data_IF_842578271520
#
_entry.id   IF_842578271520
#
_cell.length_a   1.000
_cell.length_b   1.000
_cell.length_c   1.000
_cell.angle_alpha   90.00
_cell.angle_beta   90.00
_cell.angle_gamma   90.00
#
_symmetry.space_group_name_H-M   'P 1'
#
loop_
_entity.id
_entity.type
_entity.pdbx_description
1 polymer ?
#
# COMPACT_ATOMS: atom_id res chain seq x y z
N UNK A 1 32.35 -2.48 -26.28
CA UNK A 1 30.90 -1.23 -26.49
C UNK A 1 29.67 -2.00 -27.57
N UNK A 2 28.76 -2.21 -26.35
CA UNK A 2 27.18 -2.03 -26.78
C UNK A 2 26.65 -1.56 -27.80
N UNK A 3 25.85 -2.21 -29.00
CA UNK A 3 25.83 -1.30 -30.30
C UNK A 3 24.09 -1.15 -29.51
N UNK A 4 24.18 0.14 -29.33
CA UNK A 4 22.62 0.80 -28.93
C UNK A 4 21.87 0.85 -30.08
N UNK A 5 21.78 0.27 -30.94
CA UNK A 5 20.87 0.10 -32.20
C UNK A 5 20.03 -1.06 -32.17
N UNK A 6 18.77 -1.13 -32.17
CA UNK A 6 17.85 -2.12 -32.38
C UNK A 6 18.09 -3.46 -31.20
N UNK A 7 17.75 -2.94 -30.23
CA UNK A 7 17.98 -4.05 -29.06
C UNK A 7 16.22 -3.65 -28.41
N UNK A 8 15.33 -4.65 -28.39
CA UNK A 8 13.71 -5.08 -27.87
C UNK A 8 14.27 -5.26 -26.55
N UNK A 9 13.44 -4.33 -26.20
CA UNK A 9 12.91 -4.77 -24.23
C UNK A 9 12.34 -5.90 -23.89
N UNK A 10 12.96 -6.79 -23.30
CA UNK A 10 12.28 -8.20 -22.94
C UNK A 10 11.63 -8.40 -21.87
N UNK A 11 11.98 -7.81 -20.17
CA UNK A 11 11.36 -7.73 -19.54
C UNK A 11 11.69 -6.88 -18.89
N UNK A 12 10.95 -6.01 -17.64
CA UNK A 12 11.70 -5.28 -16.40
C UNK A 12 11.56 -6.44 -15.28
N UNK A 13 12.68 -5.75 -15.28
CA UNK A 13 13.35 -6.87 -13.76
C UNK A 13 12.91 -6.45 -13.09
N UNK A 14 13.44 -5.07 -12.03
CA UNK A 14 13.34 -4.25 -11.16
C UNK A 14 12.96 -2.67 -10.95
N UNK A 15 12.04 -2.38 -10.15
CA UNK A 15 13.00 -1.02 -9.65
C UNK A 15 12.99 -0.36 -8.24
N UNK A 16 14.04 -0.55 -8.07
CA UNK A 16 14.99 -0.27 -6.50
C UNK A 16 14.87 1.51 -6.21
N UNK A 17 14.41 1.50 -5.26
CA UNK A 17 14.13 2.70 -4.63
C UNK A 17 15.03 2.90 -3.90
N UNK A 18 15.30 4.38 -3.25
CA UNK A 18 16.62 4.79 -2.83
C UNK A 18 16.03 5.85 -1.99
N UNK A 19 16.93 6.47 -0.80
CA UNK A 19 16.48 7.85 -0.39
C UNK A 19 17.17 8.87 -0.72
N UNK A 20 16.73 9.89 -1.52
CA UNK A 20 17.61 10.85 -2.17
C UNK A 20 18.75 11.64 -1.35
N UNK A 21 18.59 12.12 -0.01
CA UNK A 21 19.82 12.63 1.16
C UNK A 21 21.06 11.22 1.47
N UNK A 22 20.28 10.42 2.07
CA UNK A 22 21.31 9.09 2.78
C UNK A 22 22.37 8.22 1.22
N UNK A 23 21.15 8.39 0.31
CA UNK A 23 20.85 6.67 -0.54
C UNK A 23 21.05 5.63 0.11
N UNK A 24 20.70 5.45 1.28
CA UNK A 24 20.05 3.91 1.64
C UNK A 24 18.72 3.50 0.76
N UNK A 25 19.06 2.04 0.57
CA UNK A 25 18.47 1.28 0.24
C UNK A 25 16.60 1.67 1.07
N UNK A 26 15.37 1.91 0.18
CA UNK A 26 14.25 1.69 0.87
C UNK A 26 13.35 0.61 0.66
N UNK A 27 13.13 0.15 -0.77
CA UNK A 27 12.52 -1.03 -1.32
C UNK A 27 12.37 -1.18 -2.66
N UNK A 28 12.11 -2.42 -2.95
CA UNK A 28 12.02 -2.76 -4.88
C UNK A 28 10.94 -3.46 -4.87
N UNK A 29 10.35 -3.04 -5.93
CA UNK A 29 9.19 -3.96 -7.11
C UNK A 29 9.77 -4.50 -8.21
N UNK A 30 9.60 -5.80 -8.08
CA UNK A 30 9.64 -7.46 -8.43
C UNK A 30 8.48 -7.56 -9.47
N UNK A 31 7.48 -7.42 -8.79
CA UNK A 31 6.19 -7.84 -9.33
C UNK A 31 5.59 -7.14 -10.57
N UNK A 32 6.10 -6.14 -11.30
CA UNK A 32 5.85 -5.20 -11.93
C UNK A 32 4.97 -5.61 -13.21
N UNK A 33 3.90 -4.89 -13.18
CA UNK A 33 3.05 -4.70 -14.58
C UNK A 33 2.72 -3.22 -15.56
N UNK A 34 2.87 -3.64 -16.54
CA UNK A 34 2.36 -2.26 -17.44
C UNK A 34 3.50 -1.07 -17.05
N UNK A 35 4.34 -1.23 -16.79
CA UNK A 35 5.72 -0.18 -15.93
C UNK A 35 5.58 0.57 -17.27
N UNK A 36 5.69 1.57 -17.59
CA UNK A 36 6.22 2.59 -18.61
C UNK A 36 6.42 3.87 -17.95
N UNK A 37 8.22 4.52 -18.99
CA UNK A 37 8.57 5.58 -18.59
C UNK A 37 8.11 6.55 -19.89
N UNK A 38 7.56 7.60 -19.66
CA UNK A 38 6.75 8.49 -20.48
C UNK A 38 7.42 10.26 -20.36
N UNK A 39 7.82 10.47 -21.85
CA UNK A 39 8.70 11.73 -21.50
C UNK A 39 7.75 12.42 -22.57
N UNK A 40 7.15 13.68 -22.18
CA UNK A 40 6.43 14.46 -22.74
C UNK A 40 6.97 15.83 -23.09
N UNK A 41 6.78 16.42 -23.77
CA UNK A 41 7.07 17.95 -24.17
C UNK A 41 6.05 18.79 -25.14
N UNK A 42 6.18 19.89 -24.51
CA UNK A 42 5.05 21.06 -25.10
C UNK A 42 5.91 21.56 -26.43
N UNK A 43 5.10 21.85 -27.64
CA UNK A 43 5.48 22.30 -28.88
C UNK A 43 4.45 23.36 -28.92
N UNK A 44 5.07 24.49 -29.54
CA UNK A 44 4.45 25.88 -29.94
C UNK A 44 5.06 26.45 -30.94
N UNK A 45 4.45 25.87 -32.12
CA UNK A 45 4.31 26.41 -33.91
C UNK A 45 4.37 28.08 -34.02
N UNK A 46 5.32 28.59 -34.20
CA UNK A 46 5.75 30.04 -34.67
C UNK A 46 5.20 30.49 -35.76
N UNK A 47 4.18 30.86 -36.35
CA UNK A 47 3.49 30.85 -37.57
C UNK A 47 3.96 32.12 -38.55
N UNK A 48 4.06 31.80 -39.67
CA UNK A 48 4.27 33.91 -40.40
C UNK A 48 2.84 34.39 -41.69
N UNK A 49 3.24 34.97 -42.37
CA UNK A 49 2.29 35.26 -43.07
C UNK A 49 1.52 34.40 -44.08
N UNK A 50 0.37 34.35 -43.65
CA UNK A 50 -0.64 33.35 -45.02
C UNK A 50 -0.25 31.68 -44.06
N UNK A 51 -0.37 31.77 -42.96
CA UNK A 51 -0.47 30.37 -41.62
C UNK A 51 0.99 29.56 -41.78
N UNK A 52 2.01 30.27 -42.76
CA UNK A 52 3.06 29.32 -42.85
C UNK A 52 4.30 29.23 -41.53
N UNK A 53 4.26 28.06 -40.81
CA UNK A 53 5.30 27.63 -40.05
C UNK A 53 6.78 27.84 -40.36
N UNK A 54 7.59 28.88 -39.37
CA UNK A 54 8.68 29.50 -39.09
C UNK A 54 9.56 28.73 -38.55
N UNK A 55 9.04 28.74 -37.17
CA UNK A 55 9.64 27.65 -36.25
C UNK A 55 8.86 26.93 -35.10
N UNK A 56 9.68 26.39 -34.40
CA UNK A 56 8.98 25.68 -33.01
C UNK A 56 9.71 25.74 -32.29
N UNK A 57 8.94 26.13 -30.68
CA UNK A 57 9.23 26.62 -29.84
C UNK A 57 9.03 25.24 -28.90
N UNK A 58 9.79 24.42 -28.33
CA UNK A 58 9.67 23.29 -27.06
C UNK A 58 10.19 23.40 -26.20
N UNK A 59 8.86 23.46 -25.42
CA UNK A 59 8.97 24.15 -23.38
C UNK A 59 8.40 22.88 -23.15
N UNK A 60 8.75 22.72 -21.29
CA UNK A 60 7.90 22.26 -20.67
C UNK A 60 8.21 21.14 -20.81
N UNK A 61 9.11 20.15 -20.49
CA UNK A 61 9.44 18.69 -20.79
C UNK A 61 8.59 18.03 -19.61
N UNK A 62 8.64 16.93 -19.58
CA UNK A 62 8.19 16.34 -18.37
C UNK A 62 8.77 14.81 -18.47
N UNK A 63 8.71 13.95 -17.41
CA UNK A 63 9.06 12.59 -17.24
C UNK A 63 7.92 12.02 -16.30
N UNK A 64 7.52 10.93 -16.38
CA UNK A 64 6.26 10.06 -15.54
C UNK A 64 6.89 8.81 -15.88
N UNK A 65 6.83 7.98 -14.45
CA UNK A 65 7.30 6.51 -14.33
C UNK A 65 6.15 5.88 -13.53
N UNK A 66 5.29 5.05 -14.20
CA UNK A 66 4.30 4.68 -13.73
C UNK A 66 3.81 3.05 -14.18
N UNK A 67 3.09 2.45 -13.22
CA UNK A 67 2.62 1.02 -13.25
C UNK A 67 1.80 0.31 -12.20
N UNK A 68 2.02 -0.90 -12.14
CA UNK A 68 1.00 -1.67 -11.01
C UNK A 68 2.28 -2.55 -10.32
N UNK A 69 1.82 -2.43 -9.18
CA UNK A 69 3.01 -3.97 -8.45
C UNK A 69 1.48 -4.85 -8.22
N UNK A 70 2.10 -6.15 -8.69
CA UNK A 70 1.37 -6.97 -8.19
C UNK A 70 0.68 -8.05 -7.26
N UNK A 71 1.56 -7.26 -6.48
CA UNK A 71 1.82 -7.30 -4.63
C UNK A 71 1.47 -5.85 -3.64
N UNK A 72 1.13 -6.24 -3.13
CA UNK A 72 0.89 -4.86 -1.73
C UNK A 72 2.78 -4.62 -0.97
N UNK A 73 3.41 -3.64 -1.57
CA UNK A 73 4.44 -3.25 -1.04
C UNK A 73 4.33 -1.72 -0.12
N UNK A 74 4.72 -2.64 1.33
CA UNK A 74 4.89 -1.48 2.18
C UNK A 74 6.22 -0.39 2.22
N UNK A 75 6.72 -0.76 1.83
CA UNK A 75 7.59 0.59 0.72
C UNK A 75 7.03 1.58 -0.08
N UNK A 76 6.51 0.84 -1.09
CA UNK A 76 5.39 1.79 -2.15
C UNK A 76 4.48 2.94 -0.93
N UNK A 77 4.11 2.33 -0.47
CA UNK A 77 2.85 2.51 0.26
C UNK A 77 3.53 3.52 1.55
N UNK A 78 4.69 3.42 1.94
CA UNK A 78 5.48 4.56 2.58
C UNK A 78 6.10 5.66 1.90
N UNK A 79 6.14 5.39 0.45
CA UNK A 79 6.61 6.18 -0.28
C UNK A 79 5.59 7.54 -0.87
N UNK A 80 4.55 6.91 -0.72
CA UNK A 80 3.45 7.26 -1.35
C UNK A 80 2.47 8.09 -0.33
N UNK A 81 2.16 7.63 0.60
CA UNK A 81 1.90 8.59 1.63
C UNK A 81 2.80 9.22 2.68
N UNK A 82 3.89 8.99 2.70
CA UNK A 82 4.84 9.52 2.90
C UNK A 82 5.26 9.33 4.67
N UNK A 83 4.23 8.42 5.32
CA UNK A 83 4.48 7.67 6.55
C UNK A 83 5.25 6.86 6.73
N UNK A 84 5.43 6.18 7.67
CA UNK A 84 6.49 4.91 8.54
C UNK A 84 5.28 3.89 8.86
N UNK A 85 5.84 2.41 8.28
CA UNK A 85 5.37 1.19 9.49
C UNK A 85 6.09 1.33 10.83
N UNK A 86 5.21 1.33 11.50
CA UNK A 86 5.61 1.10 13.05
C UNK A 86 5.21 -0.54 13.26
N UNK A 87 6.26 -0.81 14.05
CA UNK A 87 6.22 -1.92 14.42
C UNK A 87 5.19 -2.06 16.41
N UNK A 88 4.06 -2.47 16.47
CA UNK A 88 3.24 -2.14 17.70
C UNK A 88 3.54 -3.70 18.25
N UNK A 89 3.98 -4.16 19.34
CA UNK A 89 3.60 -5.96 20.22
C UNK A 89 1.77 -5.05 20.40
N UNK A 90 1.30 -4.42 20.72
CA UNK A 90 0.27 -4.12 21.53
C UNK A 90 -1.26 -3.06 20.49
N UNK A 91 -0.77 -3.11 19.36
CA UNK A 91 -1.57 -2.54 18.59
C UNK A 91 -3.17 -2.68 18.79
N UNK A 92 -3.93 -1.67 18.98
CA UNK A 92 -5.67 -1.82 19.04
C UNK A 92 -6.32 -2.37 17.89
N UNK A 93 -6.61 -3.37 17.61
CA UNK A 93 -7.71 -3.56 16.96
C UNK A 93 -9.28 -4.02 17.86
N UNK A 94 -10.41 -3.42 16.86
CA UNK A 94 -11.76 -3.78 16.57
C UNK A 94 -11.52 -5.04 16.09
N UNK A 95 -12.48 -6.10 17.02
CA UNK A 95 -12.70 -7.49 16.80
C UNK A 95 -14.21 -7.71 16.76
N UNK A 96 -14.69 -8.87 16.07
CA UNK A 96 -15.93 -9.13 16.08
C UNK A 96 -15.99 -10.59 16.16
N UNK A 97 -16.88 -11.10 17.50
CA UNK A 97 -17.35 -12.62 17.38
C UNK A 97 -18.82 -13.30 17.07
N UNK A 98 -18.41 -14.17 16.22
CA UNK A 98 -20.58 -14.49 16.57
C UNK A 98 -20.16 -15.54 17.33
N UNK A 99 -21.06 -15.58 18.51
CA UNK A 99 -21.21 -16.62 19.39
C UNK A 99 -22.24 -17.10 19.52
N UNK A 100 -22.63 -18.43 20.17
CA UNK A 100 -23.80 -18.74 20.76
C UNK A 100 -24.13 -19.21 22.19
N UNK A 101 -25.04 -18.39 23.10
CA UNK A 101 -25.40 -18.85 24.11
C UNK A 101 -25.00 -20.53 24.63
N UNK A 102 -24.56 -20.91 25.39
CA UNK A 102 -25.15 -21.96 25.91
C UNK A 102 -24.96 -22.06 27.87
N UNK A 103 -25.90 -22.72 28.59
CA UNK A 103 -25.64 -22.67 29.86
C UNK A 103 -25.73 -21.50 30.20
N UNK A 104 -26.39 -20.53 29.69
CA UNK A 104 -26.57 -19.00 29.94
C UNK A 104 -24.91 -18.59 30.03
N UNK A 105 -23.87 -18.87 29.07
CA UNK A 105 -22.69 -18.30 29.09
C UNK A 105 -21.99 -18.19 27.67
N UNK A 106 -21.21 -17.46 27.59
CA UNK A 106 -20.38 -17.21 25.45
C UNK A 106 -19.10 -16.96 25.64
N UNK A 107 -18.05 -17.29 24.95
CA UNK A 107 -16.52 -17.56 25.63
C UNK A 107 -16.14 -16.31 24.20
N UNK A 108 -15.58 -15.24 24.30
CA UNK A 108 -15.21 -14.52 23.41
C UNK A 108 -13.72 -15.54 22.83
N UNK A 109 -13.31 -15.19 21.18
CA UNK A 109 -12.35 -16.19 20.90
C UNK A 109 -10.81 -15.26 21.53
N UNK A 110 -10.65 -14.15 21.60
CA UNK A 110 -9.71 -13.42 22.43
C UNK A 110 -9.67 -12.53 23.28
N UNK A 111 -9.10 -12.04 24.77
CA UNK A 111 -9.36 -11.19 25.29
C UNK A 111 -9.22 -9.79 25.13
N UNK A 112 -10.45 -9.30 25.38
CA UNK A 112 -11.09 -8.26 25.31
C UNK A 112 -10.46 -7.08 26.25
N UNK A 113 -10.06 -5.79 25.64
CA UNK A 113 -9.57 -5.40 26.07
C UNK A 113 -10.32 -3.57 26.58
N UNK A 114 -10.27 -2.54 27.56
CA UNK A 114 -10.85 -2.07 27.82
C UNK A 114 -10.43 -1.32 29.16
N UNK A 115 -11.68 -0.21 29.43
CA UNK A 115 -11.48 0.40 30.96
C UNK A 115 -12.59 -1.16 31.72
N UNK A 116 -11.72 -1.36 33.14
CA UNK A 116 -12.55 -2.59 34.14
C UNK A 116 -14.00 -2.19 34.04
N UNK A 117 -14.57 -3.47 33.64
CA UNK A 117 -16.00 -3.41 34.17
C UNK A 117 -16.72 -2.78 32.77
N UNK A 118 -16.04 -2.59 30.96
CA UNK A 118 -16.01 -1.49 30.06
C UNK A 118 -15.56 -2.15 28.73
N UNK A 119 -15.01 -3.55 29.13
CA UNK A 119 -13.73 -4.24 27.74
C UNK A 119 -14.56 -4.57 26.67
N UNK A 120 -16.20 -5.05 27.04
CA UNK A 120 -16.41 -5.12 26.08
C UNK A 120 -17.75 -3.65 25.48
N UNK A 121 -17.19 -3.53 24.29
CA UNK A 121 -18.03 -2.70 23.50
C UNK A 121 -19.81 -2.34 23.21
N UNK A 122 -20.11 -4.01 23.00
CA UNK A 122 -21.59 -4.20 22.60
C UNK A 122 -21.75 -5.74 22.71
N UNK A 123 -22.67 -6.18 22.76
CA UNK A 123 -23.12 -7.26 22.76
C UNK A 123 -24.44 -7.35 21.88
N UNK A 124 -25.35 -7.78 20.92
CA UNK A 124 -26.43 -8.09 20.18
C UNK A 124 -26.82 -9.05 20.35
N UNK A 125 -28.04 -9.49 20.54
CA UNK A 125 -29.10 -10.50 20.50
C UNK A 125 -29.13 -10.65 19.13
N UNK A 126 -29.75 -11.99 18.28
CA UNK A 126 -29.49 -11.90 16.80
C UNK A 126 -30.98 -12.59 16.84
N UNK A 127 -32.34 -12.13 16.45
CA UNK A 127 -33.32 -12.71 16.07
C UNK A 127 -33.19 -14.25 14.92
N UNK A 128 -33.86 -14.91 14.63
CA UNK A 128 -33.85 -16.36 13.93
C UNK A 128 -33.39 -15.84 11.92
N UNK A 129 -34.28 -14.68 11.74
CA UNK A 129 -34.31 -13.88 10.67
C UNK A 129 -32.53 -12.90 10.41
N UNK A 130 -32.04 -13.40 11.64
CA UNK A 130 -30.38 -12.05 11.15
C UNK A 130 -30.99 -10.93 11.84
N UNK A 131 -32.35 -10.20 12.58
CA UNK A 131 -31.88 -8.89 12.76
C UNK A 131 -31.25 -9.10 14.17
N UNK A 132 -31.16 -7.87 14.45
CA UNK A 132 -30.95 -7.70 16.09
C UNK A 132 -32.48 -7.37 16.52
N UNK A 133 -32.43 -8.47 17.86
CA UNK A 133 -33.27 -8.47 18.95
C UNK A 133 -33.32 -7.50 20.18
N UNK A 134 -32.11 -7.49 20.28
CA UNK A 134 -31.54 -6.65 21.81
C UNK A 134 -30.34 -6.43 21.50
N UNK A 135 -30.13 -5.43 22.50
CA UNK A 135 -28.51 -4.43 22.19
C UNK A 135 -28.38 -4.88 24.37
N UNK A 136 -27.22 -5.70 24.70
CA UNK A 136 -27.00 -5.66 25.87
C UNK A 136 -25.84 -4.95 26.48
N UNK A 137 -25.57 -4.69 27.83
CA UNK A 137 -24.80 -3.57 28.27
C UNK A 137 -23.68 -4.28 28.79
N UNK A 138 -22.38 -3.87 29.21
CA UNK A 138 -21.31 -4.94 30.08
C UNK A 138 -21.98 -4.15 31.57
N UNK A 139 -21.76 -5.05 32.96
CA UNK A 139 -22.40 -4.74 34.07
C UNK A 139 -21.25 -5.48 35.18
N UNK A 140 -21.09 -4.98 36.50
CA UNK A 140 -20.66 -6.06 37.48
C UNK A 140 -21.58 -7.21 38.01
N UNK A 141 -22.37 -7.04 37.39
CA UNK A 141 -23.83 -7.87 38.13
C UNK A 141 -24.59 -8.18 36.20
N UNK A 142 -24.80 -9.95 36.20
CA UNK A 142 -26.03 -10.06 35.41
C UNK A 142 -27.85 -9.29 35.93
N UNK A 143 -28.11 -8.95 34.83
CA UNK A 143 -29.47 -8.54 34.95
C UNK A 143 -30.23 -8.46 33.70
N UNK A 144 -31.35 -7.91 33.68
CA UNK A 144 -32.08 -7.76 32.03
C UNK A 144 -31.60 -6.64 31.41
N UNK A 145 -31.12 -7.01 30.27
CA UNK A 145 -30.52 -6.19 29.51
C UNK A 145 -28.68 -6.07 29.88
N UNK A 146 -28.09 -6.65 30.53
CA UNK A 146 -26.98 -6.45 30.65
C UNK A 146 -26.46 -7.87 31.00
N UNK A 147 -24.92 -7.97 30.90
CA UNK A 147 -23.97 -9.36 30.69
C UNK A 147 -22.81 -9.09 31.56
N UNK A 148 -22.52 -9.60 32.48
CA UNK A 148 -20.87 -9.96 33.02
C UNK A 148 -19.59 -10.15 32.03
N UNK A 149 -18.56 -9.68 31.97
CA UNK A 149 -17.30 -10.09 31.35
C UNK A 149 -16.41 -10.54 32.34
N UNK A 150 -15.40 -11.47 31.86
CA UNK A 150 -13.97 -12.07 32.89
C UNK A 150 -13.38 -12.01 32.01
N UNK A 151 -12.38 -10.87 32.09
CA UNK A 151 -11.34 -11.04 30.86
C UNK A 151 -10.13 -11.83 31.00
N UNK A 152 -10.02 -12.55 32.32
CA UNK A 152 -9.02 -13.78 32.59
C UNK A 152 -9.23 -15.09 31.67
N UNK A 153 -10.80 -15.34 32.19
CA UNK A 153 -11.62 -16.35 31.13
C UNK A 153 -12.09 -16.13 29.67
N UNK A 154 -12.34 -15.16 29.26
CA UNK A 154 -12.96 -14.51 27.96
C UNK A 154 -14.01 -14.95 28.53
N UNK A 155 -15.26 -15.07 29.42
CA UNK A 155 -16.50 -15.69 29.34
C UNK A 155 -17.62 -14.29 29.83
N UNK A 156 -18.11 -14.34 28.90
CA UNK A 156 -19.64 -13.48 29.13
C UNK A 156 -20.49 -14.21 29.83
N UNK A 157 -21.28 -14.11 30.65
CA UNK A 157 -22.20 -14.50 31.55
C UNK A 157 -23.72 -13.31 31.54
N UNK A 158 -24.22 -14.41 31.29
CA UNK A 158 -25.98 -13.94 31.12
C UNK A 158 -26.80 -14.39 32.34
N UNK A 159 -27.75 -13.29 32.46
CA UNK A 159 -28.84 -13.71 33.27
C UNK A 159 -29.65 -15.40 33.12
N UNK A 160 -29.78 -16.25 34.11
CA UNK A 160 -30.40 -17.47 34.27
C UNK A 160 -31.61 -17.48 33.34
N UNK A 161 -31.05 -18.47 32.51
CA UNK A 161 -32.98 -18.42 31.44
C UNK A 161 -33.57 -17.52 30.74
N UNK A 162 -32.88 -16.32 30.57
CA UNK A 162 -33.26 -14.95 30.02
C UNK A 162 -33.21 -15.63 28.66
N UNK A 163 -32.35 -16.26 28.11
CA UNK A 163 -31.75 -16.97 26.65
C UNK A 163 -31.89 -18.42 26.73
N UNK A 164 -32.26 -18.71 25.88
CA UNK A 164 -32.26 -20.18 25.05
C UNK A 164 -31.23 -20.80 24.57
N UNK A 165 -30.46 -22.05 25.08
CA UNK A 165 -29.51 -22.34 24.44
C UNK A 165 -29.61 -22.53 22.55
N UNK A 166 -28.43 -21.57 22.13
CA UNK A 166 -28.01 -21.92 20.77
C UNK A 166 -28.82 -20.20 20.36
N UNK A 167 -29.25 -19.80 21.32
CA UNK A 167 -28.82 -18.03 20.87
C UNK A 167 -27.91 -17.65 20.14
N UNK A 168 -27.63 -17.14 18.84
CA UNK A 168 -26.72 -16.53 18.57
C UNK A 168 -26.74 -15.13 19.28
N UNK A 169 -25.18 -14.62 19.18
CA UNK A 169 -25.20 -13.47 19.72
C UNK A 169 -23.94 -12.32 18.61
N UNK A 170 -23.84 -11.28 18.70
CA UNK A 170 -22.26 -10.81 18.07
C UNK A 170 -21.65 -10.25 19.27
N UNK A 171 -20.65 -10.38 19.02
CA UNK A 171 -20.32 -9.33 19.96
C UNK A 171 -18.85 -8.57 19.56
N UNK A 172 -19.06 -7.14 20.54
CA UNK A 172 -17.74 -6.00 19.82
C UNK A 172 -16.91 -5.93 20.85
N UNK A 173 -15.33 -5.99 20.81
CA UNK A 173 -14.90 -5.74 21.63
C UNK A 173 -13.60 -5.55 20.89
N UNK A 174 -12.52 -4.70 21.24
CA UNK A 174 -11.43 -4.18 21.16
C UNK A 174 -9.90 -5.57 21.84
N UNK A 175 -9.49 -5.82 20.61
CA UNK A 175 -8.34 -6.74 21.53
C UNK A 175 -6.82 -6.10 21.08
N UNK A 176 -5.83 -6.57 22.16
CA UNK A 176 -4.22 -6.07 21.52
C UNK A 176 -3.67 -7.01 20.82
N UNK A 177 -3.22 -6.98 19.71
CA UNK A 177 -2.24 -8.03 18.69
C UNK A 177 -0.82 -6.79 18.29
N UNK A 178 0.11 -7.56 18.16
CA UNK A 178 1.66 -7.60 17.59
C UNK A 178 1.16 -7.54 15.78
N UNK A 179 0.75 -6.05 15.19
CA UNK A 179 0.89 -5.67 14.48
C UNK A 179 1.77 -4.58 13.68
N UNK A 180 2.11 -4.37 12.20
CA UNK A 180 2.82 -3.25 11.94
C UNK A 180 1.33 -1.94 11.31
N UNK A 181 1.45 -1.13 11.74
CA UNK A 181 0.41 0.42 11.69
C UNK A 181 1.30 0.83 10.61
N UNK A 182 0.41 1.05 9.59
CA UNK A 182 0.87 2.98 8.90
C UNK A 182 -0.69 3.77 8.78
N UNK A 183 -0.22 4.59 8.96
CA UNK A 183 -1.06 6.17 9.34
C UNK A 183 -0.88 6.74 8.25
N UNK A 184 -2.05 7.25 7.25
CA UNK A 184 -2.04 8.20 6.36
C UNK A 184 -2.79 9.25 7.04
N UNK A 185 -1.73 10.29 7.18
CA UNK A 185 -2.43 11.48 8.05
C UNK A 185 -2.04 12.91 6.83
N UNK A 186 -3.26 13.72 7.31
CA UNK A 186 -3.18 14.85 6.35
C UNK A 186 -1.83 15.99 6.26
N UNK A 187 -1.54 15.86 7.06
CA UNK A 187 0.03 16.49 7.13
C UNK A 187 1.26 16.26 6.46
N UNK A 188 1.71 14.67 6.07
CA UNK A 188 2.67 14.17 5.69
C UNK A 188 2.68 13.91 3.99
N UNK A 189 3.16 14.16 3.23
CA UNK A 189 2.91 13.84 1.96
C UNK A 189 3.88 13.28 1.72
N UNK A 190 3.57 12.74 0.17
CA UNK A 190 4.26 11.14 -0.78
C UNK A 190 6.34 11.62 -0.75
N UNK A 191 6.88 10.97 -1.16
CA UNK A 191 8.47 11.09 -0.38
C UNK A 191 9.33 11.76 -2.04
N UNK A 192 9.84 11.91 -1.55
CA UNK A 192 10.97 11.94 -2.88
C UNK A 192 12.22 10.58 -2.74
N UNK A 193 12.64 10.15 -4.01
CA UNK A 193 13.34 9.18 -4.33
C UNK A 193 13.94 9.29 -5.37
N UNK A 194 14.89 8.21 -5.45
CA UNK A 194 16.01 7.73 -6.20
C UNK A 194 15.41 6.39 -6.84
N UNK A 195 15.68 6.22 -7.96
CA UNK A 195 15.23 5.10 -8.46
C UNK A 195 15.98 4.40 -9.51
N UNK A 196 16.33 3.01 -9.60
CA UNK A 196 16.75 2.38 -10.59
C UNK A 196 15.67 1.22 -11.19
N UNK A 197 15.85 1.77 -12.56
CA UNK A 197 15.18 0.45 -13.28
C UNK A 197 15.70 -0.05 -13.71
N UNK A 198 15.60 -1.54 -13.94
CA UNK A 198 16.56 -2.72 -14.53
C UNK A 198 15.40 -3.50 -15.30
N UNK A 199 16.04 -3.73 -16.17
CA UNK A 199 15.74 -4.38 -17.43
C UNK A 199 16.00 -5.16 -18.09
N UNK A 200 15.76 -6.07 -18.83
CA UNK A 200 16.63 -7.55 -20.13
C UNK A 200 16.18 -6.75 -21.07
N UNK A 201 17.07 -7.11 -21.94
CA UNK A 201 16.84 -6.65 -23.50
C UNK A 201 17.42 -7.77 -24.52
N UNK A 202 17.14 -8.14 -25.59
CA UNK A 202 17.69 -8.87 -26.69
C UNK A 202 18.10 -7.92 -27.89
N UNK A 203 18.83 -8.17 -29.03
CA UNK A 203 19.34 -7.47 -30.38
C UNK A 203 18.79 -8.64 -30.81
N UNK A 204 18.98 -8.47 -32.32
CA UNK A 204 18.47 -8.95 -33.57
C UNK A 204 19.34 -10.65 -33.56
N UNK A 205 20.38 -10.57 -32.70
CA UNK A 205 21.04 -11.60 -33.04
C UNK A 205 21.19 -12.73 -31.67
N UNK A 206 20.10 -12.46 -30.73
CA UNK A 206 19.94 -13.08 -29.47
C UNK A 206 20.95 -12.55 -28.51
N UNK A 207 21.99 -11.90 -28.73
CA UNK A 207 22.22 -11.46 -27.48
C UNK A 207 22.21 -10.42 -26.29
N UNK A 208 22.00 -11.22 -24.99
CA UNK A 208 21.43 -10.16 -24.01
C UNK A 208 22.40 -9.11 -23.46
N UNK A 209 21.27 -8.34 -23.49
CA UNK A 209 21.85 -7.20 -22.39
C UNK A 209 21.40 -6.71 -21.12
N UNK A 210 21.70 -6.18 -20.25
CA UNK A 210 21.20 -5.38 -19.28
C UNK A 210 21.21 -3.76 -19.12
N UNK A 211 19.80 -3.37 -19.36
CA UNK A 211 19.57 -1.85 -19.42
C UNK A 211 19.19 -1.08 -18.06
N UNK A 212 19.72 0.09 -17.82
CA UNK A 212 19.57 0.58 -16.39
C UNK A 212 18.76 2.06 -16.25
N UNK A 213 17.51 2.36 -16.47
CA UNK A 213 17.02 3.51 -16.30
C UNK A 213 17.86 4.60 -14.83
N UNK A 214 18.75 5.64 -14.49
CA UNK A 214 18.93 6.35 -13.43
C UNK A 214 18.03 7.16 -13.39
N UNK A 215 17.25 7.65 -12.63
CA UNK A 215 15.79 8.60 -11.87
C UNK A 215 16.47 9.16 -10.55
N UNK A 216 17.53 10.26 -10.77
CA UNK A 216 17.95 11.02 -9.58
C UNK A 216 16.90 11.81 -8.77
N UNK A 217 16.07 12.23 -9.18
CA UNK A 217 14.69 12.63 -8.23
C UNK A 217 13.41 12.27 -8.90
N UNK A 218 13.05 11.43 -8.37
CA UNK A 218 10.95 10.92 -8.35
C UNK A 218 10.50 11.50 -7.45
N UNK A 219 9.22 11.92 -7.86
CA UNK A 219 8.53 12.45 -6.49
C UNK A 219 7.39 11.54 -6.98
N UNK A 220 7.12 10.65 -5.63
CA UNK A 220 5.88 9.74 -6.23
C UNK A 220 4.57 10.59 -5.89
N UNK A 221 3.68 10.19 -6.72
CA UNK A 221 2.39 10.73 -6.26
C UNK A 221 1.78 10.11 -5.17
N UNK A 222 1.10 10.88 -4.31
CA UNK A 222 0.28 10.29 -3.44
C UNK A 222 -1.25 10.00 -4.11
N UNK A 223 -1.30 9.77 -5.09
CA UNK A 223 -2.59 9.23 -5.91
C UNK A 223 -2.40 8.08 -5.95
N UNK A 224 -3.07 6.69 -5.54
CA UNK A 224 -2.94 5.48 -5.64
C UNK A 224 -4.00 4.88 -5.37
N UNK A 225 -4.47 3.20 -6.11
CA UNK A 225 -5.52 2.39 -6.18
C UNK A 225 -5.14 1.60 -5.48
N UNK A 226 -5.93 0.91 -4.25
CA UNK A 226 -6.03 -0.34 -4.22
C UNK A 226 -7.38 -1.17 -4.99
N UNK A 227 -6.99 -2.57 -5.87
CA UNK A 227 -8.03 -3.00 -6.23
C UNK A 227 -8.45 -4.22 -5.61
N UNK A 228 -9.41 -4.09 -4.58
CA UNK A 228 -9.65 -5.19 -3.38
C UNK A 228 -11.09 -5.75 -3.80
N UNK A 229 -11.08 -7.20 -4.50
CA UNK A 229 -11.66 -8.18 -5.35
C UNK A 229 -11.03 -9.57 -5.23
N UNK A 230 -12.33 -10.87 -6.12
CA UNK A 230 -11.51 -11.75 -6.22
C UNK A 230 -10.41 -11.85 -7.35
N UNK A 231 -10.05 -10.98 -8.09
CA UNK A 231 -9.09 -10.89 -8.99
C UNK A 231 -7.69 -10.65 -8.40
N UNK A 232 -6.74 -10.60 -9.18
CA UNK A 232 -5.65 -10.09 -8.43
C UNK A 232 -5.45 -8.72 -8.09
N UNK A 233 -4.73 -8.56 -6.80
CA UNK A 233 -4.72 -7.62 -6.04
C UNK A 233 -3.75 -6.77 -6.64
N UNK A 234 -3.60 -5.58 -7.53
CA UNK A 234 -2.73 -4.86 -7.90
C UNK A 234 -2.74 -3.16 -7.05
N UNK A 235 -1.21 -2.90 -6.65
CA UNK A 235 -0.99 -1.57 -6.34
C UNK A 235 -0.03 -0.58 -7.40
N UNK A 236 -0.95 0.64 -8.07
CA UNK A 236 -0.81 1.29 -8.66
C UNK A 236 0.23 2.45 -8.07
N UNK A 237 1.26 2.51 -8.70
CA UNK A 237 2.45 3.49 -8.58
C UNK A 237 2.49 4.95 -9.99
N UNK A 238 2.29 6.12 -9.23
CA UNK A 238 3.15 6.91 -10.35
C UNK A 238 4.63 7.83 -9.64
N UNK A 239 5.43 8.25 -10.20
CA UNK A 239 6.29 8.88 -10.00
C UNK A 239 6.57 10.07 -11.04
N UNK A 240 7.05 11.39 -10.57
CA UNK A 240 7.42 12.00 -11.92
C UNK A 240 8.80 12.65 -11.48
N UNK A 241 9.59 12.33 -12.89
CA UNK A 241 11.28 12.80 -12.93
C UNK A 241 11.26 14.11 -12.54
N UNK A 242 11.38 14.69 -11.39
CA UNK A 242 11.97 16.53 -11.17
C UNK A 242 13.72 16.75 -11.74
N UNK A 243 13.75 18.12 -12.43
CA UNK A 243 15.14 18.37 -12.78
C UNK A 243 15.76 19.03 -11.75
N UNK A 244 17.02 19.48 -11.97
CA UNK A 244 17.94 19.90 -10.83
C UNK A 244 18.33 19.03 -9.53
N UNK A 245 18.16 17.70 -9.37
CA UNK A 245 19.02 16.96 -8.25
C UNK A 245 20.21 17.71 -8.35
N UNK A 246 20.46 17.36 -6.95
CA UNK A 246 21.68 18.38 -6.38
C UNK A 246 22.72 17.26 -6.68
N UNK A 247 23.91 18.01 -7.73
CA UNK A 247 25.10 17.02 -8.33
C UNK A 247 24.91 16.67 -10.22
N UNK A 248 22.95 16.28 -10.74
CA UNK A 248 23.47 16.04 -11.93
C UNK A 248 22.75 16.75 -13.12
N UNK A 249 23.04 17.74 -12.42
CA UNK A 249 22.84 18.80 -13.80
C UNK A 249 21.15 18.96 -14.84
N UNK A 250 20.41 18.53 -13.95
CA UNK A 250 19.49 18.68 -14.68
C UNK A 250 18.75 17.79 -15.93
N UNK A 251 19.20 16.59 -15.42
CA UNK A 251 19.32 14.98 -16.10
C UNK A 251 17.78 14.91 -15.70
N UNK A 252 16.49 14.00 -15.93
CA UNK A 252 16.02 13.81 -15.41
C UNK A 252 15.60 12.10 -15.45
N UNK A 253 16.77 11.54 -16.55
CA UNK A 253 17.08 10.52 -16.37
C UNK A 253 18.47 10.10 -16.97
N UNK A 254 19.06 9.17 -16.92
CA UNK A 254 20.23 8.68 -17.58
C UNK A 254 19.85 6.62 -17.71
N UNK A 255 20.04 6.71 -19.15
CA UNK A 255 20.04 5.36 -19.81
C UNK A 255 21.73 4.72 -19.80
N UNK A 256 21.49 3.64 -19.18
CA UNK A 256 22.69 2.62 -19.82
C UNK A 256 22.23 1.47 -20.03
N UNK A 257 23.32 0.87 -21.09
CA UNK A 257 23.58 -0.28 -21.43
C UNK A 257 24.38 -1.33 -21.26
N UNK A 258 24.81 -2.28 -21.33
CA UNK A 258 25.48 -3.19 -20.79
C UNK A 258 25.59 -4.63 -21.34
N UNK A 259 26.77 -5.16 -21.53
CA UNK A 259 26.44 -6.52 -22.31
C UNK A 259 25.89 -7.51 -20.98
N UNK A 260 24.98 -8.58 -20.86
CA UNK A 260 24.72 -9.17 -19.99
C UNK A 260 25.93 -10.35 -19.32
N UNK A 261 26.90 -10.26 -20.36
CA UNK A 261 28.16 -11.22 -20.02
C UNK A 261 29.48 -10.34 -19.83
N UNK A 262 29.17 -9.19 -19.69
CA UNK A 262 30.53 -8.41 -19.33
C UNK A 262 31.06 -8.22 -17.84
N UNK A 263 32.16 -8.53 -17.42
CA UNK A 263 32.68 -8.77 -16.16
C UNK A 263 33.31 -7.20 -15.94
N UNK A 264 33.74 -6.71 -14.99
CA UNK A 264 33.70 -5.38 -14.27
C UNK A 264 35.47 -4.88 -15.44
N UNK A 265 35.47 -3.87 -15.73
CA UNK A 265 36.38 -3.42 -16.65
C UNK A 265 37.89 -2.58 -15.77
#
# INVERSE_FOLDING_TARGET
MANMNDITITSLDTIDVFDIATDAYHFTLDELQNAKIANTQDKTDITGKGGRKLNSLKKNKAVVISGTNGLVSGGLLEAQTGGTFKKMDDAPIRWTDCLTITSNAATTGYKAVGTTGNEIEMVYIKNTDGTIKETLTQDAAVAAGKFTYDPNTKALAFTEGAYEDGTEIVVYYTRKIKASVLENTSDVYSKKCKLYVNATGEDKCNNLYRIQFYIPRADFSGNFDFELGDNQTAHSFEAESLAGACGMGGAFWTYTIFGANEGDA
#
